data_IF_424462901838
#
_entry.id   IF_424462901838
#
_cell.length_a   1.000
_cell.length_b   1.000
_cell.length_c   1.000
_cell.angle_alpha   90.00
_cell.angle_beta   90.00
_cell.angle_gamma   90.00
#
_symmetry.space_group_name_H-M   'P 1'
#
loop_
_entity.id
_entity.type
_entity.pdbx_description
1 polymer ?
#
# COMPACT_ATOMS: atom_id res chain seq x y z
N UNK A 1 13.08 16.15 -41.12
CA UNK A 1 13.53 15.74 -39.96
C UNK A 1 13.19 16.38 -38.94
N UNK A 2 13.54 17.83 -38.81
CA UNK A 2 13.25 19.20 -37.96
C UNK A 2 11.10 18.84 -37.78
N UNK A 3 10.16 19.13 -39.07
CA UNK A 3 9.30 18.89 -38.58
C UNK A 3 8.56 17.35 -38.28
N UNK A 4 9.23 16.32 -38.69
CA UNK A 4 8.83 15.03 -37.45
C UNK A 4 9.02 15.16 -35.92
N UNK A 5 10.56 15.51 -35.65
CA UNK A 5 10.62 15.96 -34.24
C UNK A 5 9.67 16.84 -33.97
N UNK A 6 8.99 17.84 -34.18
CA UNK A 6 8.28 18.80 -33.81
C UNK A 6 6.99 17.82 -33.41
N UNK A 7 6.02 16.99 -34.08
CA UNK A 7 5.09 16.25 -34.31
C UNK A 7 5.25 15.51 -33.31
N UNK A 8 6.10 14.51 -33.15
CA UNK A 8 6.51 13.98 -31.56
C UNK A 8 6.24 14.41 -30.91
N UNK A 9 7.16 15.47 -30.72
CA UNK A 9 6.96 16.30 -29.51
C UNK A 9 5.67 16.72 -29.14
N UNK A 10 5.01 17.31 -29.82
CA UNK A 10 3.59 17.59 -29.74
C UNK A 10 2.40 16.23 -29.50
N UNK A 11 2.72 15.47 -29.80
CA UNK A 11 2.07 13.85 -29.55
C UNK A 11 2.15 13.65 -27.67
N UNK A 12 3.60 13.31 -27.62
CA UNK A 12 3.92 13.05 -26.02
C UNK A 12 3.48 14.07 -25.44
N UNK A 13 3.51 15.59 -25.61
CA UNK A 13 2.79 16.45 -25.04
C UNK A 13 1.81 16.26 -24.15
N UNK A 14 0.61 15.82 -25.70
CA UNK A 14 -0.89 15.87 -25.09
C UNK A 14 -0.78 13.90 -24.62
N UNK A 15 -0.44 13.44 -24.92
CA UNK A 15 -0.48 11.74 -23.80
C UNK A 15 0.24 12.25 -22.55
N UNK A 16 0.78 13.31 -22.48
CA UNK A 16 1.39 13.53 -21.06
C UNK A 16 0.00 14.15 -20.15
N UNK A 17 -0.76 15.18 -21.13
CA UNK A 17 -2.23 16.10 -20.37
C UNK A 17 -2.86 15.00 -20.19
N UNK A 18 -2.85 14.28 -21.11
CA UNK A 18 -4.73 12.80 -21.20
C UNK A 18 -3.92 12.25 -20.02
N UNK A 19 -2.82 12.09 -19.94
CA UNK A 19 -1.84 10.85 -18.76
C UNK A 19 -2.37 11.87 -17.15
N UNK A 20 -1.92 12.97 -17.22
CA UNK A 20 -2.55 14.20 -16.01
C UNK A 20 -3.67 14.15 -15.75
N UNK A 21 -4.88 14.03 -16.44
CA UNK A 21 -6.04 14.38 -15.99
C UNK A 21 -6.43 12.68 -15.90
N UNK A 22 -6.06 11.70 -16.33
CA UNK A 22 -6.33 10.63 -15.71
C UNK A 22 -5.55 9.99 -14.21
N UNK A 23 -5.01 10.94 -13.60
CA UNK A 23 -4.37 10.66 -12.55
C UNK A 23 -3.33 9.12 -13.33
N UNK A 24 -3.10 8.73 -14.30
CA UNK A 24 -1.90 8.08 -14.54
C UNK A 24 -0.47 8.73 -14.74
N UNK A 25 0.23 8.95 -13.06
CA UNK A 25 1.15 9.89 -13.25
C UNK A 25 2.34 8.96 -14.21
N UNK A 26 1.95 7.88 -13.83
CA UNK A 26 3.85 6.59 -13.97
C UNK A 26 3.82 6.56 -15.59
N UNK A 27 2.56 6.79 -16.10
CA UNK A 27 2.43 7.03 -17.90
C UNK A 27 2.77 8.71 -18.31
N UNK A 28 2.33 9.44 -17.48
CA UNK A 28 2.85 10.36 -17.73
C UNK A 28 4.49 10.75 -17.58
N UNK A 29 5.23 10.49 -16.54
CA UNK A 29 6.22 10.45 -16.16
C UNK A 29 7.17 9.83 -18.04
N UNK A 30 6.70 8.73 -18.27
CA UNK A 30 6.86 8.12 -19.49
C UNK A 30 7.07 8.86 -20.57
N UNK A 31 5.90 9.46 -21.11
CA UNK A 31 5.90 10.66 -21.82
C UNK A 31 6.53 11.71 -22.15
N UNK A 32 6.64 12.50 -20.85
CA UNK A 32 7.60 13.93 -20.43
C UNK A 32 8.83 13.31 -20.53
N UNK A 33 9.35 11.78 -20.38
CA UNK A 33 10.72 11.23 -20.40
C UNK A 33 11.23 11.30 -21.78
N UNK A 34 10.28 11.08 -22.71
CA UNK A 34 10.46 11.25 -24.26
C UNK A 34 10.28 12.31 -24.99
N UNK A 35 9.55 13.20 -24.64
CA UNK A 35 9.63 14.46 -24.66
C UNK A 35 10.90 15.14 -24.04
N UNK A 36 11.53 14.93 -23.04
CA UNK A 36 12.65 15.60 -22.88
C UNK A 36 14.02 15.14 -24.05
N UNK A 37 13.82 13.61 -23.83
CA UNK A 37 14.87 13.03 -24.77
C UNK A 37 14.82 13.51 -26.38
N UNK A 38 13.88 14.02 -26.94
CA UNK A 38 14.06 14.76 -27.87
C UNK A 38 14.73 15.80 -27.71
N UNK A 39 15.53 16.51 -27.08
CA UNK A 39 16.31 17.57 -26.83
C UNK A 39 15.39 18.95 -27.32
N UNK A 40 16.06 20.10 -27.35
CA UNK A 40 16.12 21.55 -27.22
C UNK A 40 15.64 21.99 -25.91
N UNK A 41 15.57 23.15 -25.93
CA UNK A 41 15.00 24.16 -25.16
C UNK A 41 13.29 23.62 -24.60
N UNK A 42 13.21 23.53 -23.30
CA UNK A 42 11.89 23.20 -22.63
C UNK A 42 10.85 24.73 -22.55
N UNK A 43 10.03 24.31 -23.36
CA UNK A 43 8.73 24.94 -23.12
C UNK A 43 8.26 25.93 -21.70
N UNK A 44 7.46 26.45 -20.93
CA UNK A 44 6.81 26.74 -19.54
C UNK A 44 6.02 25.21 -19.17
N UNK A 45 4.74 25.19 -20.33
CA UNK A 45 4.17 23.87 -20.07
C UNK A 45 4.83 22.68 -20.12
N UNK A 46 5.64 22.33 -20.62
CA UNK A 46 6.41 20.89 -20.95
C UNK A 46 7.43 20.99 -19.46
N UNK A 47 7.85 22.01 -19.02
CA UNK A 47 8.65 22.19 -17.39
C UNK A 47 7.54 21.91 -16.26
N UNK A 48 5.99 22.35 -16.46
CA UNK A 48 5.75 22.16 -15.52
C UNK A 48 5.24 20.80 -15.55
N UNK A 49 4.54 20.08 -16.45
CA UNK A 49 4.27 18.83 -16.84
C UNK A 49 5.55 18.12 -16.17
N UNK A 50 6.79 18.31 -16.99
CA UNK A 50 7.74 17.46 -16.17
C UNK A 50 7.80 17.06 -14.46
N UNK A 51 7.80 18.50 -14.06
CA UNK A 51 7.75 18.75 -12.31
C UNK A 51 6.11 18.47 -12.07
N UNK A 52 5.40 18.22 -12.63
CA UNK A 52 4.17 17.55 -11.83
C UNK A 52 4.15 15.86 -11.90
N UNK A 53 4.57 15.86 -13.22
CA UNK A 53 4.44 14.00 -12.89
C UNK A 53 5.71 13.21 -12.04
N UNK A 54 6.69 14.18 -11.90
CA UNK A 54 7.90 13.54 -11.32
C UNK A 54 7.54 13.48 -9.68
N UNK A 55 6.91 14.69 -9.13
CA UNK A 55 7.02 15.15 -8.14
C UNK A 55 5.28 14.02 -7.12
N UNK A 56 4.60 14.34 -8.31
CA UNK A 56 3.83 13.12 -7.98
C UNK A 56 4.00 11.64 -8.20
N UNK A 57 4.50 11.15 -8.59
CA UNK A 57 5.32 9.24 -8.26
C UNK A 57 6.31 9.27 -7.74
N UNK A 58 7.12 10.61 -7.32
CA UNK A 58 8.07 10.65 -5.87
C UNK A 58 7.66 10.67 -4.66
N UNK A 59 6.49 11.61 -4.62
CA UNK A 59 5.73 11.86 -3.47
C UNK A 59 4.76 10.43 -3.03
N UNK A 60 4.40 9.97 -3.97
CA UNK A 60 3.83 8.57 -3.47
C UNK A 60 4.08 7.73 -2.76
N UNK A 61 5.64 7.80 -3.42
CA UNK A 61 6.47 6.38 -3.35
C UNK A 61 6.83 7.28 -2.03
N UNK A 62 7.12 8.12 -1.83
CA UNK A 62 7.92 8.47 -0.34
C UNK A 62 6.70 8.04 1.01
N UNK A 63 5.77 8.56 0.65
CA UNK A 63 4.44 8.45 1.23
C UNK A 63 3.92 6.76 1.88
N UNK A 64 4.01 5.84 0.64
CA UNK A 64 4.34 4.91 0.90
C UNK A 64 5.19 4.16 1.94
N UNK A 65 6.82 4.32 1.60
CA UNK A 65 7.59 4.02 2.30
C UNK A 65 8.13 4.40 3.65
N UNK A 66 7.68 6.06 3.89
CA UNK A 66 7.38 6.44 5.16
C UNK A 66 5.89 5.18 6.49
N UNK A 67 5.21 5.15 5.50
CA UNK A 67 3.80 4.05 6.14
C UNK A 67 4.38 2.65 6.74
N UNK A 68 5.47 1.99 5.62
CA UNK A 68 6.04 0.63 5.34
C UNK A 68 6.67 0.70 6.71
N UNK A 69 7.87 1.98 7.03
CA UNK A 69 8.26 2.09 7.93
C UNK A 69 7.82 1.92 9.31
N UNK A 70 6.93 3.19 9.54
CA UNK A 70 6.55 3.33 10.52
C UNK A 70 5.53 2.37 10.84
N UNK A 71 5.06 1.22 10.58
CA UNK A 71 4.34 -0.04 10.42
C UNK A 71 5.54 -1.09 11.25
N UNK A 72 6.59 -1.65 10.51
CA UNK A 72 7.62 -2.13 10.96
C UNK A 72 8.11 -1.97 12.47
N UNK A 73 8.45 -0.52 12.63
CA UNK A 73 9.02 0.24 13.55
C UNK A 73 8.01 -0.19 14.71
N UNK A 74 6.75 0.10 14.95
CA UNK A 74 5.83 0.29 15.71
C UNK A 74 5.42 -1.80 16.13
N UNK A 75 5.47 -1.99 15.24
CA UNK A 75 5.27 -4.01 15.34
C UNK A 75 6.92 -4.19 16.30
N UNK A 76 8.06 -4.16 15.89
CA UNK A 76 9.00 -4.54 16.65
C UNK A 76 8.91 -4.00 18.25
N UNK A 77 8.24 -2.33 18.09
CA UNK A 77 8.25 -1.54 19.75
C UNK A 77 7.28 -2.67 20.87
N UNK A 78 6.03 -2.87 19.85
CA UNK A 78 4.95 -3.68 20.15
C UNK A 78 5.67 -4.96 21.04
N UNK A 79 6.54 -5.67 20.13
CA UNK A 79 7.02 -6.90 20.66
C UNK A 79 8.06 -6.62 21.81
N UNK A 80 8.68 -5.22 21.47
CA UNK A 80 10.09 -5.20 22.68
C UNK A 80 9.16 -4.92 23.96
N UNK A 81 8.06 -3.93 23.75
CA UNK A 81 7.70 -3.55 25.20
C UNK A 81 6.54 -4.46 25.49
N UNK A 82 5.55 -5.29 25.06
CA UNK A 82 4.83 -5.98 25.63
C UNK A 82 5.65 -7.53 25.92
N UNK A 83 6.09 -8.18 25.64
CA UNK A 83 6.66 -9.29 25.36
C UNK A 83 8.26 -9.44 25.99
N UNK A 84 9.19 -8.86 24.98
CA UNK A 84 10.72 -9.32 25.31
C UNK A 84 10.71 -8.49 26.41
N UNK A 85 10.86 -6.84 27.08
CA UNK A 85 11.51 -6.06 28.40
C UNK A 85 10.78 -7.03 29.45
N UNK A 86 9.51 -7.36 29.45
CA UNK A 86 8.85 -7.91 30.57
C UNK A 86 9.61 -8.73 31.41
N UNK A 87 9.47 -9.81 29.96
CA UNK A 87 10.06 -11.32 30.55
C UNK A 87 11.76 -11.68 30.15
N UNK A 88 12.45 -10.68 30.05
CA UNK A 88 13.95 -10.93 30.23
C UNK A 88 14.32 -10.93 31.36
N UNK A 89 15.22 -11.84 32.04
CA UNK A 89 15.67 -12.17 33.33
C UNK A 89 17.41 -11.94 32.92
N UNK A 90 17.79 -11.53 31.85
CA UNK A 90 19.23 -11.76 31.22
C UNK A 90 19.46 -10.59 31.04
N UNK A 91 21.08 -9.86 32.07
CA UNK A 91 20.96 -8.44 32.32
C UNK A 91 21.20 -7.77 30.73
N UNK A 92 22.28 -8.67 29.59
CA UNK A 92 22.94 -8.25 28.09
C UNK A 92 21.49 -8.25 27.38
N UNK A 93 20.81 -9.27 27.46
CA UNK A 93 19.60 -9.22 26.68
C UNK A 93 18.45 -7.86 27.27
N UNK A 94 18.32 -7.63 28.34
CA UNK A 94 17.51 -6.25 28.75
C UNK A 94 18.44 -5.08 28.38
N UNK A 95 19.79 -5.15 28.47
CA UNK A 95 20.65 -3.98 28.08
C UNK A 95 20.24 -3.67 26.54
N UNK A 96 20.23 -5.00 25.69
CA UNK A 96 20.19 -4.93 24.37
C UNK A 96 18.64 -4.49 23.40
N UNK A 97 17.88 -5.35 24.57
CA UNK A 97 15.95 -4.60 24.33
C UNK A 97 15.93 -3.43 24.48
N UNK A 98 16.68 -2.63 25.29
CA UNK A 98 15.96 -1.18 25.48
C UNK A 98 16.79 -0.23 24.39
N UNK A 99 17.90 -0.66 24.21
CA UNK A 99 18.85 -0.11 22.60
C UNK A 99 18.37 -0.02 21.54
N UNK A 100 18.22 -1.60 21.39
CA UNK A 100 17.09 -1.74 20.15
C UNK A 100 15.57 -0.49 20.13
N UNK A 101 15.06 -0.43 20.96
CA UNK A 101 13.86 0.03 20.73
C UNK A 101 14.18 1.21 20.99
N UNK A 102 15.41 1.93 21.26
CA UNK A 102 16.29 3.34 20.76
C UNK A 102 16.61 3.48 19.80
N UNK A 103 16.62 2.56 18.81
CA UNK A 103 17.29 2.43 17.80
C UNK A 103 16.22 2.73 16.34
N UNK A 104 14.80 2.11 17.01
CA UNK A 104 13.99 1.72 16.41
C UNK A 104 12.86 3.27 16.37
N UNK A 105 12.71 3.95 17.76
CA UNK A 105 12.53 5.16 17.96
C UNK A 105 13.36 6.14 17.02
N UNK A 106 14.68 6.18 17.33
CA UNK A 106 15.45 6.85 15.86
C UNK A 106 15.19 6.91 15.03
N UNK A 107 14.39 5.40 14.12
CA UNK A 107 14.46 5.29 12.85
C UNK A 107 12.94 6.24 12.38
N UNK A 108 11.79 6.33 13.39
CA UNK A 108 10.64 6.95 13.20
C UNK A 108 10.88 8.17 13.43
N UNK A 109 12.29 8.92 13.96
CA UNK A 109 12.32 10.47 13.81
C UNK A 109 13.03 10.71 12.61
N UNK A 110 13.72 9.69 11.86
CA UNK A 110 14.08 10.34 10.32
C UNK A 110 13.13 10.69 9.77
N UNK A 111 11.55 9.84 9.11
CA UNK A 111 10.66 9.90 8.58
C UNK A 111 9.23 10.75 9.16
N UNK A 112 9.36 11.18 10.10
CA UNK A 112 8.47 11.57 10.96
C UNK A 112 8.68 13.23 11.10
N UNK A 113 7.62 13.94 11.26
CA UNK A 113 7.81 15.83 11.34
C UNK A 113 6.91 16.61 12.07
N UNK A 114 7.40 17.65 12.86
CA UNK A 114 6.50 17.86 13.61
C UNK A 114 6.40 17.63 15.34
N UNK A 115 5.15 17.33 15.93
CA UNK A 115 5.23 17.19 17.12
C UNK A 115 5.47 15.56 17.21
N UNK A 116 5.33 14.80 16.23
CA UNK A 116 5.13 13.43 16.04
C UNK A 116 6.40 12.76 16.64
N UNK A 117 7.34 13.74 15.66
CA UNK A 117 8.65 13.52 15.33
C UNK A 117 9.66 14.03 16.87
N UNK A 118 9.31 15.17 17.33
CA UNK A 118 9.93 14.93 19.18
C UNK A 118 9.08 14.11 19.90
N UNK A 119 8.34 13.88 20.18
CA UNK A 119 7.94 12.29 20.82
C UNK A 119 8.27 11.17 20.63
N UNK A 120 8.83 11.02 19.47
CA UNK A 120 9.96 9.86 19.10
C UNK A 120 11.34 10.10 19.60
N UNK A 121 11.75 11.21 19.53
CA UNK A 121 13.12 11.64 19.52
C UNK A 121 13.23 11.77 21.50
N UNK A 122 11.91 11.81 22.10
CA UNK A 122 12.04 11.85 23.59
C UNK A 122 11.92 10.36 24.19
N UNK A 123 11.11 9.61 23.30
CA UNK A 123 11.02 8.01 23.66
C UNK A 123 12.36 7.22 23.14
N UNK A 124 12.75 7.58 22.16
CA UNK A 124 14.33 6.82 22.05
C UNK A 124 15.38 6.97 22.72
N UNK A 125 15.49 8.80 23.70
CA UNK A 125 16.21 9.01 24.70
C UNK A 125 15.97 8.42 25.85
N UNK A 126 14.79 8.71 26.70
CA UNK A 126 14.31 7.64 27.43
C UNK A 126 15.16 6.48 27.47
N UNK A 127 14.64 5.85 26.17
CA UNK A 127 15.24 3.63 25.99
C UNK A 127 16.43 4.05 25.83
N UNK A 128 17.58 4.84 25.27
CA UNK A 128 18.73 5.15 25.83
C UNK A 128 19.43 5.73 26.87
N UNK A 129 19.32 6.22 27.52
CA UNK A 129 19.29 6.62 29.11
C UNK A 129 19.11 5.27 30.04
N UNK A 130 17.91 4.42 29.61
CA UNK A 130 17.71 3.89 30.46
C UNK A 130 18.82 2.00 30.29
N UNK A 131 19.14 1.89 28.70
CA UNK A 131 20.05 1.01 28.29
C UNK A 131 21.73 1.64 28.70
N UNK A 132 21.87 2.99 28.66
CA UNK A 132 22.99 3.13 29.29
C UNK A 132 23.63 3.20 30.43
N UNK A 133 22.44 3.51 31.29
CA UNK A 133 22.58 3.26 32.95
C UNK A 133 22.39 2.25 33.47
N UNK A 134 22.14 1.19 32.82
CA UNK A 134 22.12 -0.37 32.74
C UNK A 134 23.74 -0.76 32.70
N UNK A 135 23.82 -0.26 31.41
CA UNK A 135 25.24 -1.20 31.05
C UNK A 135 26.09 -0.25 31.60
N UNK A 136 26.42 0.60 32.02
CA UNK A 136 27.76 1.20 32.96
C UNK A 136 27.90 1.14 34.31
N UNK A 137 26.24 0.76 34.83
CA UNK A 137 26.58 0.26 36.13
C UNK A 137 26.84 -0.84 36.56
N UNK A 138 25.76 -2.30 35.38
CA UNK A 138 25.86 -3.44 35.81
C UNK A 138 27.50 -4.30 34.44
N UNK A 139 27.85 -3.48 33.20
CA UNK A 139 28.94 -4.36 32.72
C UNK A 139 29.79 -3.66 32.45
N UNK A 140 31.13 -5.14 32.54
CA UNK A 140 32.51 -4.69 32.40
C UNK A 140 32.58 -3.61 31.22
N UNK A 141 33.57 -2.14 31.51
CA UNK A 141 33.76 -1.05 30.46
C UNK A 141 33.91 -1.39 29.23
N UNK A 142 34.98 -2.29 28.70
CA UNK A 142 34.93 -3.69 27.54
C UNK A 142 34.33 -4.01 26.98
N UNK A 143 33.28 -4.35 27.84
CA UNK A 143 32.17 -5.00 27.50
C UNK A 143 31.48 -4.55 25.62
N UNK A 144 31.50 -5.42 24.84
CA UNK A 144 30.50 -5.14 24.13
C UNK A 144 29.35 -4.98 24.12
N UNK A 145 28.58 -5.07 24.78
CA UNK A 145 26.95 -4.71 24.68
C UNK A 145 27.50 -3.32 24.95
N UNK A 146 28.08 -2.95 25.95
CA UNK A 146 28.04 -1.54 26.75
C UNK A 146 28.36 -0.17 26.04
N UNK A 147 29.75 -0.99 25.62
CA UNK A 147 30.21 0.15 24.20
C UNK A 147 29.18 -0.09 22.91
N UNK A 148 28.19 -1.08 22.85
CA UNK A 148 27.79 -0.77 21.61
C UNK A 148 26.37 0.39 22.21
N UNK A 149 26.11 0.32 23.22
CA UNK A 149 25.04 1.42 23.49
C UNK A 149 25.55 2.43 23.48
N UNK A 150 26.74 2.58 24.39
CA UNK A 150 27.70 4.02 24.03
C UNK A 150 27.51 4.97 22.48
N UNK A 151 28.47 3.64 21.39
CA UNK A 151 28.43 3.86 20.14
C UNK A 151 26.75 4.99 19.73
N UNK A 152 25.93 3.87 19.84
CA UNK A 152 24.57 3.90 19.02
C UNK A 152 24.05 5.80 19.90
N UNK A 153 24.41 5.69 21.08
CA UNK A 153 23.78 6.79 22.42
C UNK A 153 24.48 8.06 22.11
N UNK A 154 25.42 7.97 22.07
CA UNK A 154 26.49 9.24 21.12
C UNK A 154 26.21 9.67 19.62
N UNK A 155 25.93 8.40 18.56
CA UNK A 155 25.87 8.79 17.56
C UNK A 155 23.86 9.10 17.45
N UNK A 156 23.46 9.18 18.37
CA UNK A 156 22.05 9.81 18.30
C UNK A 156 22.04 11.30 19.20
N UNK A 157 22.79 10.98 19.63
CA UNK A 157 23.54 12.48 20.55
C UNK A 157 23.20 13.68 19.18
N UNK A 158 24.04 13.14 18.40
CA UNK A 158 25.41 13.97 17.10
C UNK A 158 24.31 14.48 16.04
N UNK A 159 23.33 13.29 15.45
CA UNK A 159 22.64 13.17 14.21
C UNK A 159 21.34 13.67 14.87
N UNK A 160 20.62 13.07 15.78
CA UNK A 160 19.48 13.46 15.91
C UNK A 160 19.08 14.82 17.07
N UNK A 161 19.83 14.52 18.01
CA UNK A 161 19.20 15.51 18.72
C UNK A 161 20.40 16.82 19.01
N UNK A 162 21.12 17.07 17.34
CA UNK A 162 22.68 17.98 17.28
C UNK A 162 22.93 18.81 18.55
N UNK A 163 23.41 17.50 19.15
CA UNK A 163 23.96 17.95 20.55
C UNK A 163 25.39 17.51 20.73
N UNK A 164 26.36 17.71 19.64
CA UNK A 164 27.77 17.74 19.74
C UNK A 164 28.61 17.52 20.86
N UNK A 165 28.59 18.16 21.75
CA UNK A 165 28.90 18.18 23.10
C UNK A 165 28.47 17.08 24.10
N UNK A 166 27.25 16.45 24.28
CA UNK A 166 27.06 15.65 24.78
C UNK A 166 27.59 14.26 23.69
N UNK A 167 27.15 14.27 22.70
CA UNK A 167 27.79 12.81 21.59
C UNK A 167 29.37 12.62 21.89
N UNK A 168 30.34 13.98 22.00
CA UNK A 168 31.69 13.44 22.32
C UNK A 168 32.10 12.86 23.79
N UNK A 169 31.02 13.38 24.67
CA UNK A 169 31.41 13.50 26.13
C UNK A 169 30.74 11.60 26.34
N UNK A 170 29.68 11.21 25.42
CA UNK A 170 29.37 9.82 25.68
C UNK A 170 30.32 9.07 25.02
N UNK A 171 30.85 9.20 23.97
CA UNK A 171 32.07 8.61 22.81
C UNK A 171 33.11 8.39 24.08
N UNK A 172 33.80 9.77 24.23
CA UNK A 172 34.77 9.90 24.71
C UNK A 172 34.58 8.86 26.09
N UNK A 173 34.13 9.11 26.88
CA UNK A 173 33.90 8.27 28.02
C UNK A 173 34.15 7.11 28.20
N UNK A 174 33.08 6.21 27.07
CA UNK A 174 33.25 4.70 27.13
C UNK A 174 34.36 4.21 26.13
N UNK A 175 35.13 4.57 25.43
CA UNK A 175 36.49 4.86 24.73
C UNK A 175 37.99 4.57 25.53
N UNK A 176 37.58 5.60 26.71
CA UNK A 176 38.43 5.75 27.54
C UNK A 176 38.62 4.62 28.94
N UNK A 177 37.39 4.38 29.26
CA UNK A 177 37.04 3.02 29.68
C UNK A 177 37.34 2.17 29.59
N UNK A 178 37.28 1.80 28.48
CA UNK A 178 37.32 0.36 27.38
C UNK A 178 38.70 0.36 27.45
N UNK A 179 39.55 1.70 27.17
CA UNK A 179 40.85 0.94 26.40
C UNK A 179 41.98 0.68 28.09
N UNK A 180 41.71 1.41 29.04
CA UNK A 180 42.15 0.54 30.49
C UNK A 180 42.12 -0.87 30.58
N UNK A 181 40.99 -1.59 29.68
CA UNK A 181 40.39 -2.80 30.37
C UNK A 181 40.98 -4.10 29.11
N UNK A 182 41.14 -3.48 27.83
CA UNK A 182 40.77 -4.28 26.25
C UNK A 182 41.82 -5.39 26.27
N UNK A 183 42.71 -5.17 26.84
CA UNK A 183 44.25 -5.88 26.84
C UNK A 183 43.74 -7.28 27.89
N UNK A 184 42.74 -7.43 28.42
CA UNK A 184 42.28 -8.57 29.04
C UNK A 184 41.27 -9.41 28.57
N UNK A 185 41.10 -8.66 27.51
CA UNK A 185 39.92 -9.57 26.60
C UNK A 185 40.18 -10.73 26.11
N UNK A 186 39.27 -12.00 26.20
CA UNK A 186 39.77 -13.14 25.58
C UNK A 186 39.30 -12.93 23.97
N UNK A 187 39.57 -13.85 22.50
CA UNK A 187 39.79 -13.55 21.47
C UNK A 187 38.58 -13.16 21.07
N UNK A 188 37.41 -13.62 21.24
CA UNK A 188 35.68 -13.22 20.43
C UNK A 188 35.64 -11.66 20.91
N UNK A 189 35.60 -11.84 22.54
CA UNK A 189 35.01 -10.23 22.71
C UNK A 189 35.84 -9.48 22.54
N UNK A 190 37.30 -9.99 22.74
CA UNK A 190 38.21 -8.56 22.03
C UNK A 190 38.00 -7.80 20.37
N UNK A 191 37.44 -8.79 19.45
CA UNK A 191 37.57 -8.61 17.93
C UNK A 191 36.18 -7.35 18.13
N UNK A 192 35.24 -8.02 18.99
CA UNK A 192 33.94 -7.10 18.66
C UNK A 192 33.75 -5.87 19.73
N UNK A 193 34.67 -6.12 20.74
CA UNK A 193 34.85 -4.62 21.24
C UNK A 193 36.30 -3.67 21.00
N UNK A 194 36.95 -4.03 20.37
CA UNK A 194 37.99 -2.97 19.15
C UNK A 194 37.48 -3.02 18.08
N UNK A 195 36.93 -3.24 17.69
CA UNK A 195 35.68 -3.00 16.23
C UNK A 195 34.42 -2.00 16.66
N UNK A 196 34.12 -1.96 18.04
CA UNK A 196 33.35 -1.08 18.38
C UNK A 196 33.90 0.17 19.10
N UNK A 197 35.20 0.03 19.79
CA UNK A 197 35.98 1.24 20.20
C UNK A 197 36.90 2.15 18.94
N UNK A 198 37.14 1.07 18.25
CA UNK A 198 37.53 2.10 16.55
C UNK A 198 36.23 2.81 15.69
N UNK A 199 35.11 2.07 16.12
CA UNK A 199 33.84 3.50 15.17
C UNK A 199 33.37 4.29 16.33
N UNK A 200 33.86 4.52 17.69
CA UNK A 200 33.58 5.77 18.51
C UNK A 200 35.23 6.43 18.33
N UNK A 201 35.82 5.91 18.44
CA UNK A 201 37.33 6.53 17.74
C UNK A 201 37.01 7.96 16.37
N UNK A 202 36.94 6.71 15.17
CA UNK A 202 36.64 7.66 14.34
C UNK A 202 35.48 8.52 13.94
N UNK A 203 34.59 7.96 14.79
CA UNK A 203 33.36 9.09 15.18
C UNK A 203 33.73 10.09 16.04
N UNK A 204 34.69 10.10 16.90
CA UNK A 204 35.04 11.66 17.79
C UNK A 204 36.57 12.24 16.43
N UNK A 205 36.84 11.41 16.01
CA UNK A 205 37.66 12.31 15.29
C UNK A 205 37.53 13.44 14.17
N UNK A 206 35.57 12.65 13.41
CA UNK A 206 34.87 13.77 13.12
C UNK A 206 34.18 14.30 13.44
N UNK A 207 33.79 14.27 14.50
CA UNK A 207 33.00 15.28 15.48
C UNK A 207 33.38 16.37 15.74
N UNK A 208 35.00 16.22 16.34
CA UNK A 208 36.30 16.90 17.27
C UNK A 208 36.80 18.26 16.02
N UNK A 209 36.85 17.42 14.50
CA UNK A 209 37.24 18.35 13.44
C UNK A 209 36.30 19.03 12.93
N UNK A 210 34.85 18.91 13.15
CA UNK A 210 33.94 19.72 12.56
C UNK A 210 33.22 20.67 13.53
N UNK A 211 33.99 20.60 14.62
CA UNK A 211 33.91 21.73 15.58
C UNK A 211 34.44 23.38 14.97
N UNK A 212 35.54 23.13 14.43
CA UNK A 212 36.35 23.67 14.32
C UNK A 212 36.22 24.55 12.75
N UNK A 213 35.49 24.03 11.97
CA UNK A 213 34.15 24.22 10.30
C UNK A 213 33.09 24.07 10.55
N UNK A 214 32.36 25.24 10.93
CA UNK A 214 30.82 25.07 10.59
C UNK A 214 30.85 25.09 9.71
N UNK A 215 30.05 24.36 8.58
CA UNK A 215 29.73 23.94 7.14
C UNK A 215 29.78 23.21 6.97
N UNK A 216 29.32 22.04 6.69
CA UNK A 216 28.83 20.58 5.90
C UNK A 216 28.46 19.28 6.81
N UNK A 217 27.34 19.22 7.20
CA UNK A 217 27.08 17.66 7.22
C UNK A 217 27.42 16.70 6.16
N UNK A 218 28.39 15.80 6.63
CA UNK A 218 28.48 14.48 5.72
C UNK A 218 27.24 13.32 7.00
N UNK A 219 26.49 12.69 6.06
CA UNK A 219 25.48 11.75 6.67
C UNK A 219 26.48 10.56 6.57
N UNK A 220 26.86 9.86 7.64
CA UNK A 220 27.30 8.71 8.10
C UNK A 220 26.38 7.61 7.53
N UNK A 221 26.62 6.58 6.64
CA UNK A 221 25.37 5.30 6.25
C UNK A 221 25.65 4.34 7.01
N UNK A 222 24.22 4.22 7.84
CA UNK A 222 24.34 3.09 8.72
C UNK A 222 24.27 1.79 7.65
N UNK A 223 25.64 1.01 8.71
CA UNK A 223 25.33 -0.52 7.81
C UNK A 223 24.48 -0.91 8.36
N UNK A 224 23.52 -1.31 7.79
CA UNK A 224 22.62 -2.79 8.34
C UNK A 224 23.16 -3.74 7.25
N UNK A 225 23.93 -4.69 8.12
CA UNK A 225 24.16 -6.15 7.63
C UNK A 225 22.33 -6.68 7.51
N UNK A 226 22.42 -6.84 6.45
CA UNK A 226 21.10 -7.72 5.55
C UNK A 226 21.43 -9.16 5.33
N UNK A 227 21.25 -9.80 6.75
CA UNK A 227 21.42 -11.24 6.32
C UNK A 227 19.98 -11.53 5.57
N UNK A 228 20.11 -12.42 4.51
CA UNK A 228 19.06 -12.26 3.69
C UNK A 228 17.49 -14.03 4.80
N UNK A 229 16.35 -12.72 5.78
CA UNK A 229 15.96 -12.82 5.90
C UNK A 229 14.47 -13.42 5.81
N UNK A 230 14.66 -13.46 4.45
CA UNK A 230 13.02 -13.83 3.59
C UNK A 230 12.48 -15.24 4.16
N UNK A 231 11.39 -15.36 4.80
CA UNK A 231 10.98 -16.01 5.31
C UNK A 231 9.65 -16.50 4.07
N UNK A 232 9.87 -17.22 3.14
CA UNK A 232 8.84 -17.45 2.02
C UNK A 232 7.92 -18.53 2.02
N UNK A 233 7.09 -18.08 3.78
CA UNK A 233 5.91 -18.71 3.90
C UNK A 233 4.42 -18.06 3.94
N UNK A 234 3.66 -19.03 4.00
CA UNK A 234 1.97 -18.33 3.66
C UNK A 234 2.08 -17.41 4.51
N UNK A 235 2.45 -17.36 5.62
CA UNK A 235 2.33 -15.72 6.99
C UNK A 235 2.76 -14.95 6.54
N UNK A 236 4.02 -15.15 6.40
CA UNK A 236 4.82 -13.67 5.82
C UNK A 236 4.36 -13.15 4.39
N UNK A 237 3.67 -13.86 3.58
CA UNK A 237 3.23 -13.69 2.26
C UNK A 237 1.30 -12.76 2.65
N UNK A 238 0.87 -13.06 3.46
CA UNK A 238 -0.18 -12.60 4.31
C UNK A 238 0.02 -11.11 4.94
N UNK A 239 1.27 -11.47 5.52
CA UNK A 239 1.93 -10.05 6.22
C UNK A 239 2.57 -9.03 5.23
N UNK A 240 2.68 -9.79 4.22
CA UNK A 240 3.30 -8.44 3.27
C UNK A 240 2.45 -7.87 2.58
N UNK A 241 0.97 -8.68 2.64
CA UNK A 241 -0.18 -7.87 2.19
C UNK A 241 -0.81 -6.96 2.46
N UNK A 242 -0.77 -7.46 4.02
CA UNK A 242 -1.31 -6.14 5.35
C UNK A 242 -0.36 -5.00 5.25
N UNK A 243 0.45 -5.26 5.20
CA UNK A 243 1.84 -3.73 5.23
C UNK A 243 1.40 -3.39 3.65
N UNK A 244 1.38 -4.08 2.92
CA UNK A 244 1.33 -3.62 1.06
C UNK A 244 -0.16 -2.59 1.25
N UNK A 245 -1.70 -3.15 1.73
CA UNK A 245 -2.44 -2.89 2.25
C UNK A 245 -2.56 -0.90 2.60
N UNK A 246 -1.78 -1.01 3.51
CA UNK A 246 -1.84 0.66 4.35
C UNK A 246 -0.79 0.99 3.66
N UNK A 247 0.41 0.60 2.95
CA UNK A 247 1.21 1.46 2.12
C UNK A 247 0.30 1.92 0.89
N UNK A 248 -0.70 0.98 0.33
CA UNK A 248 -1.32 1.61 -0.80
C UNK A 248 -1.02 0.95 -1.64
N UNK A 249 0.00 0.03 -1.79
CA UNK A 249 0.43 -0.66 -2.65
C UNK A 249 -0.40 -1.71 -3.09
N UNK A 250 -1.23 -1.71 -3.81
CA UNK A 250 -2.39 -2.30 -3.88
C UNK A 250 -1.65 -3.80 -5.26
N UNK A 251 -0.97 -2.90 -6.15
CA UNK A 251 -0.52 -4.21 -6.95
C UNK A 251 1.15 -4.99 -6.62
N UNK A 252 1.28 -4.77 -5.24
CA UNK A 252 2.18 -5.57 -4.47
C UNK A 252 1.17 -6.50 -3.53
N UNK A 253 0.21 -5.90 -3.25
CA UNK A 253 -1.06 -6.72 -2.14
C UNK A 253 -1.45 -7.56 -3.27
N UNK A 254 -2.37 -7.70 -4.31
CA UNK A 254 -2.46 -8.36 -5.25
C UNK A 254 -1.72 -9.76 -5.58
N UNK A 255 0.15 -9.05 -5.85
CA UNK A 255 1.34 -10.40 -6.13
C UNK A 255 0.69 -11.75 -4.72
N UNK A 256 1.14 -10.93 -3.83
CA UNK A 256 1.13 -11.63 -2.73
C UNK A 256 -0.17 -12.61 -1.95
N UNK A 257 -1.34 -11.82 -2.50
CA UNK A 257 -2.32 -12.78 -2.21
C UNK A 257 -2.90 -13.48 -3.83
N UNK A 258 -2.22 -13.49 -4.73
CA UNK A 258 -2.47 -14.30 -5.78
C UNK A 258 -1.92 -15.87 -4.87
N UNK A 259 -0.39 -15.56 -4.94
CA UNK A 259 0.27 -16.32 -4.13
C UNK A 259 -0.08 -17.36 -3.17
N UNK A 260 -0.67 -16.75 -2.27
CA UNK A 260 -1.38 -17.40 -1.65
C UNK A 260 -2.56 -18.23 -1.89
N UNK A 261 -3.41 -17.57 -2.16
CA UNK A 261 -4.85 -18.07 -3.15
C UNK A 261 -4.28 -19.14 -4.30
N UNK A 262 -3.47 -19.11 -4.65
CA UNK A 262 -2.71 -20.81 -5.20
C UNK A 262 -2.94 -21.89 -4.07
N UNK A 263 -2.73 -21.41 -2.97
CA UNK A 263 -2.71 -22.93 -2.19
C UNK A 263 -4.14 -23.07 -1.04
N UNK A 264 -5.27 -22.31 -1.82
CA UNK A 264 -6.81 -21.59 -1.45
C UNK A 264 -6.75 -21.32 -0.30
N UNK A 265 -7.66 -20.12 0.21
CA UNK A 265 -7.78 -19.11 1.14
C UNK A 265 -8.20 -20.45 3.06
N UNK A 266 -7.60 -20.26 3.65
CA UNK A 266 -7.40 -20.98 4.84
C UNK A 266 -8.29 -19.99 6.13
N UNK A 267 -8.46 -18.54 5.94
CA UNK A 267 -9.39 -17.71 6.58
C UNK A 267 -10.10 -17.04 5.88
N UNK A 268 -11.16 -15.98 6.30
CA UNK A 268 -11.63 -15.05 5.79
C UNK A 268 -11.29 -14.01 5.77
N UNK A 269 -10.44 -13.91 6.37
CA UNK A 269 -9.45 -12.62 6.45
C UNK A 269 -8.42 -12.68 5.36
N UNK A 270 -7.99 -13.15 4.69
CA UNK A 270 -7.21 -13.96 3.47
C UNK A 270 -8.10 -13.52 2.28
N UNK A 271 -9.59 -13.97 2.25
CA UNK A 271 -10.48 -14.21 1.40
C UNK A 271 -10.55 -12.61 1.17
N UNK A 272 -10.30 -11.70 1.95
CA UNK A 272 -10.99 -10.39 2.17
C UNK A 272 -9.61 -9.25 1.99
N UNK A 273 -8.47 -9.71 1.90
CA UNK A 273 -7.40 -9.41 1.35
C UNK A 273 -7.22 -9.50 -0.14
N UNK A 274 -7.42 -10.60 -0.59
CA UNK A 274 -7.71 -10.87 -1.61
C UNK A 274 -8.66 -9.98 -2.63
N UNK A 275 -9.93 -9.37 -2.41
CA UNK A 275 -10.70 -8.95 -2.25
C UNK A 275 -10.17 -7.69 -2.16
N UNK A 276 -10.37 -7.06 -1.17
CA UNK A 276 -9.14 -5.50 -0.88
C UNK A 276 -8.57 -4.95 -2.49
N UNK A 277 -7.52 -6.11 -2.76
CA UNK A 277 -6.26 -6.15 -3.65
C UNK A 277 -7.19 -5.66 -4.71
N UNK A 278 -7.95 -7.01 -5.49
CA UNK A 278 -7.81 -6.33 -6.68
C UNK A 278 -9.06 -5.62 -7.12
N UNK A 279 -9.87 -5.70 -6.11
CA UNK A 279 -11.09 -4.02 -6.24
C UNK A 279 -9.93 -2.89 -6.10
N UNK A 280 -9.07 -2.52 -5.60
CA UNK A 280 -8.78 -1.02 -5.72
C UNK A 280 -7.52 -1.40 -6.91
N UNK A 281 -7.01 -2.65 -7.71
CA UNK A 281 -6.06 -2.16 -8.50
C UNK A 281 -6.85 -2.32 -9.95
N UNK A 282 -8.38 -2.83 -9.84
CA UNK A 282 -9.03 -2.52 -11.41
C UNK A 282 -9.72 -1.04 -10.98
N UNK A 283 -10.57 -0.59 -9.62
CA UNK A 283 -11.34 0.38 -9.50
C UNK A 283 -9.95 1.73 -9.81
N UNK A 284 -8.75 1.86 -9.78
CA UNK A 284 -8.08 2.92 -10.37
C UNK A 284 -7.95 3.01 -11.65
N UNK A 285 -7.94 1.69 -12.51
CA UNK A 285 -7.78 1.19 -13.86
C UNK A 285 -9.31 1.81 -14.48
N UNK A 286 -10.44 1.43 -13.78
CA UNK A 286 -11.38 1.41 -14.35
C UNK A 286 -11.89 3.19 -14.20
N UNK A 287 -11.41 4.01 -13.26
CA UNK A 287 -11.67 5.33 -13.14
C UNK A 287 -10.35 5.83 -14.14
N UNK A 288 -9.44 6.08 -14.59
CA UNK A 288 -8.90 6.15 -15.53
C UNK A 288 -9.63 6.46 -16.70
N UNK A 289 -10.02 5.04 -17.38
CA UNK A 289 -10.70 4.58 -18.15
C UNK A 289 -11.56 5.44 -18.79
N UNK A 290 -12.71 5.49 -17.28
CA UNK A 290 -14.51 6.91 -18.23
C UNK A 290 -13.57 7.75 -17.83
N UNK A 291 -12.74 8.12 -17.46
CA UNK A 291 -12.20 9.71 -17.73
C UNK A 291 -11.53 9.84 -19.41
N UNK A 292 -10.76 9.06 -19.60
CA UNK A 292 -10.07 8.89 -20.90
C UNK A 292 -10.80 8.64 -22.04
N UNK A 293 -12.07 8.06 -21.61
CA UNK A 293 -13.41 7.88 -22.98
C UNK A 293 -13.68 8.78 -22.55
N UNK A 294 -14.44 10.15 -21.57
CA UNK A 294 -15.30 11.09 -21.67
C UNK A 294 -14.38 12.12 -22.01
N UNK A 295 -12.53 11.89 -22.14
CA UNK A 295 -11.99 13.22 -22.97
C UNK A 295 -11.88 12.79 -24.54
N UNK A 296 -12.36 11.78 -24.74
CA UNK A 296 -11.90 11.58 -26.16
C UNK A 296 -13.61 11.65 -26.78
N UNK A 297 -14.56 11.72 -25.83
CA UNK A 297 -15.78 12.00 -26.76
C UNK A 297 -16.14 13.45 -26.18
N UNK A 298 -15.85 14.23 -25.73
CA UNK A 298 -15.63 15.48 -25.71
C UNK A 298 -14.74 16.40 -26.77
N UNK A 299 -14.00 15.64 -27.32
CA UNK A 299 -13.11 16.20 -28.49
C UNK A 299 -13.78 16.16 -30.17
N UNK A 300 -14.73 14.96 -29.88
CA UNK A 300 -14.96 14.54 -30.47
C UNK A 300 -16.66 15.34 -30.56
N UNK A 301 -16.92 15.54 -29.48
CA UNK A 301 -18.22 16.54 -29.62
C UNK A 301 -17.96 17.85 -30.30
N UNK A 302 -16.99 18.26 -29.86
CA UNK A 302 -16.35 19.63 -30.94
C UNK A 302 -16.20 19.66 -32.45
N UNK A 303 -16.12 18.76 -33.00
CA UNK A 303 -16.01 18.25 -34.10
C UNK A 303 -14.75 17.54 -34.37
N UNK A 304 -14.19 16.80 -33.99
CA UNK A 304 -12.13 16.67 -34.13
C UNK A 304 -12.45 15.51 -34.50
N UNK A 305 -11.92 15.25 -35.14
CA UNK A 305 -11.59 13.91 -35.66
C UNK A 305 -10.69 13.30 -35.40
N UNK A 306 -10.62 11.85 -35.71
CA UNK A 306 -10.21 11.07 -34.90
C UNK A 306 -8.18 10.86 -35.63
N UNK A 307 -8.00 11.75 -36.26
CA UNK A 307 -6.63 12.49 -36.75
C UNK A 307 -6.03 12.87 -36.15
N UNK A 308 -7.05 14.00 -34.66
CA UNK A 308 -6.63 15.09 -34.18
C UNK A 308 -5.50 14.29 -32.94
N UNK A 309 -4.32 15.27 -32.37
CA UNK A 309 -3.49 14.42 -31.52
C UNK A 309 -3.62 13.99 -30.43
N UNK A 310 -5.24 15.16 -30.25
CA UNK A 310 -5.47 14.90 -28.53
C UNK A 310 -6.63 13.92 -28.16
N UNK A 311 -7.18 13.62 -29.60
CA UNK A 311 -8.07 12.18 -29.74
C UNK A 311 -6.93 11.28 -29.67
N UNK A 312 -6.18 10.83 -30.56
CA UNK A 312 -4.97 10.04 -30.50
C UNK A 312 -4.18 9.81 -29.36
N UNK A 313 -3.92 10.69 -28.44
CA UNK A 313 -3.49 10.51 -27.08
C UNK A 313 -4.63 9.84 -25.90
N UNK A 314 -6.19 10.18 -26.41
CA UNK A 314 -6.36 9.99 -25.25
C UNK A 314 -6.83 8.60 -26.20
N UNK A 315 -7.20 7.71 -26.86
CA UNK A 315 -7.31 6.33 -27.20
C UNK A 315 -6.07 5.42 -27.31
N UNK A 316 -4.66 5.95 -27.13
CA UNK A 316 -3.38 5.61 -26.83
C UNK A 316 -3.60 5.19 -25.14
N UNK A 317 -4.09 6.25 -24.43
CA UNK A 317 -4.02 5.79 -22.89
C UNK A 317 -5.18 4.67 -22.78
N UNK A 318 -6.40 4.76 -23.65
CA UNK A 318 -7.48 4.51 -23.44
C UNK A 318 -7.32 2.30 -23.69
N UNK A 319 -7.28 2.15 -24.87
CA UNK A 319 -6.23 0.98 -24.82
C UNK A 319 -4.71 0.20 -23.86
N UNK A 320 -4.46 1.23 -23.77
CA UNK A 320 -3.74 0.56 -22.79
C UNK A 320 -4.04 0.33 -21.47
N UNK A 321 -4.91 1.30 -20.96
CA UNK A 321 -5.40 0.59 -19.48
C UNK A 321 -6.96 -0.40 -20.16
N UNK A 322 -7.56 -0.36 -20.61
CA UNK A 322 -8.38 -1.86 -21.16
C UNK A 322 -7.23 -2.91 -20.86
N UNK A 323 -6.35 -2.60 -21.84
CA UNK A 323 -5.20 -3.94 -21.37
C UNK A 323 -4.99 -4.53 -20.89
N UNK A 324 -4.83 -3.54 -19.65
CA UNK A 324 -4.37 -4.02 -18.57
C UNK A 324 -5.33 -4.26 -17.32
N UNK A 325 -6.58 -3.98 -17.65
CA UNK A 325 -7.93 -4.55 -17.23
C UNK A 325 -8.06 -5.72 -17.81
N UNK A 326 -7.74 -5.94 -19.02
CA UNK A 326 -7.98 -7.34 -19.17
C UNK A 326 -7.52 -8.25 -18.36
N UNK A 327 -5.45 -7.87 -18.52
CA UNK A 327 -4.81 -8.85 -17.78
C UNK A 327 -5.32 -9.14 -16.10
N UNK A 328 -5.45 -8.06 -15.64
CA UNK A 328 -5.57 -8.20 -14.27
C UNK A 328 -6.90 -8.66 -13.88
N UNK A 329 -8.20 -8.51 -15.02
CA UNK A 329 -9.64 -9.35 -14.72
C UNK A 329 -9.54 -10.75 -15.12
N UNK A 330 -8.48 -11.22 -16.06
CA UNK A 330 -8.04 -12.51 -16.83
C UNK A 330 -7.49 -13.43 -15.50
N UNK A 331 -6.24 -12.21 -14.64
CA UNK A 331 -5.46 -13.37 -13.73
C UNK A 331 -6.57 -13.66 -12.86
N UNK A 332 -7.12 -12.59 -11.98
CA UNK A 332 -8.24 -13.06 -10.96
C UNK A 332 -9.61 -14.21 -11.64
N UNK A 333 -9.92 -14.02 -12.46
CA UNK A 333 -10.67 -15.24 -13.41
C UNK A 333 -10.34 -16.35 -13.06
N UNK A 334 -9.11 -16.55 -13.70
CA UNK A 334 -8.13 -17.98 -14.11
C UNK A 334 -8.07 -18.58 -12.13
N UNK A 335 -7.89 -17.54 -11.19
CA UNK A 335 -8.16 -18.20 -10.18
C UNK A 335 -8.95 -18.67 -9.27
N UNK A 336 -9.79 -17.96 -10.09
CA UNK A 336 -11.57 -18.25 -8.94
C UNK A 336 -12.02 -19.37 -9.95
N UNK A 337 -11.85 -19.45 -11.18
CA UNK A 337 -12.73 -20.62 -11.84
C UNK A 337 -11.61 -21.81 -12.07
N UNK A 338 -10.42 -21.92 -11.76
CA UNK A 338 -9.75 -22.99 -11.80
C UNK A 338 -9.26 -23.72 -10.73
N UNK A 339 -9.36 -22.83 -9.00
CA UNK A 339 -8.90 -23.28 -8.19
C UNK A 339 -9.78 -22.64 -6.67
N UNK A 340 -10.30 -21.78 -6.91
CA UNK A 340 -11.12 -21.04 -5.48
C UNK A 340 -12.24 -21.57 -5.39
N UNK A 341 -13.23 -21.25 -6.83
CA UNK A 341 -14.59 -22.33 -6.68
C UNK A 341 -14.52 -23.24 -6.49
N UNK A 342 -13.70 -24.25 -7.52
CA UNK A 342 -13.74 -25.68 -6.98
C UNK A 342 -13.15 -26.43 -5.94
N UNK A 343 -12.73 -25.62 -5.22
CA UNK A 343 -11.69 -25.58 -4.12
C UNK A 343 -12.85 -25.70 -2.72
N UNK A 344 -13.32 -24.81 -2.75
CA UNK A 344 -14.93 -24.38 -1.81
C UNK A 344 -15.90 -25.67 -2.46
N UNK A 345 -16.49 -26.15 -3.76
CA UNK A 345 -17.20 -26.84 -4.02
C UNK A 345 -17.17 -28.32 -3.26
N UNK A 346 -15.47 -28.62 -2.53
CA UNK A 346 -15.35 -29.74 -2.12
C UNK A 346 -15.21 -29.63 -0.70
N UNK A 347 -15.16 -28.44 0.03
CA UNK A 347 -14.86 -27.95 1.39
C UNK A 347 -16.39 -27.75 1.77
N UNK A 348 -17.41 -27.45 1.08
CA UNK A 348 -19.04 -27.66 1.55
C UNK A 348 -19.45 -26.04 1.71
N UNK A 349 -18.38 -25.18 1.88
CA UNK A 349 -18.59 -23.48 2.74
C UNK A 349 -19.24 -22.66 1.43
N UNK A 350 -20.52 -22.45 1.78
CA UNK A 350 -21.54 -21.86 1.04
C UNK A 350 -21.43 -20.31 0.89
N UNK A 351 -20.96 -20.08 1.95
CA UNK A 351 -20.67 -18.40 2.17
C UNK A 351 -19.30 -18.10 1.37
N UNK A 352 -18.50 -18.94 1.37
CA UNK A 352 -16.97 -18.58 0.73
C UNK A 352 -17.28 -18.74 -0.98
N UNK A 353 -18.27 -19.64 -1.53
CA UNK A 353 -19.04 -20.07 -2.54
C UNK A 353 -19.28 -18.79 -3.50
N UNK A 354 -20.56 -18.35 -2.25
CA UNK A 354 -21.32 -17.29 -2.77
C UNK A 354 -20.62 -15.97 -3.05
N UNK A 355 -19.54 -15.44 -2.34
CA UNK A 355 -18.35 -15.01 -2.42
C UNK A 355 -17.76 -14.86 -3.65
N UNK A 356 -17.25 -16.30 -3.94
CA UNK A 356 -16.61 -16.24 -5.14
C UNK A 356 -17.12 -16.28 -6.43
N UNK A 357 -18.26 -16.60 -6.26
CA UNK A 357 -19.21 -16.37 -7.56
C UNK A 357 -19.94 -14.53 -7.69
N UNK A 358 -20.32 -14.19 -6.52
CA UNK A 358 -20.27 -12.64 -6.98
C UNK A 358 -18.85 -12.30 -7.70
N UNK A 359 -17.88 -12.46 -6.62
CA UNK A 359 -16.67 -11.81 -7.70
C UNK A 359 -16.53 -12.27 -8.66
N UNK A 360 -16.78 -13.26 -9.14
CA UNK A 360 -16.59 -13.72 -10.68
C UNK A 360 -17.38 -12.83 -11.32
N UNK A 361 -18.80 -12.70 -11.21
CA UNK A 361 -19.33 -11.59 -11.49
C UNK A 361 -19.10 -10.39 -11.74
N UNK A 362 -18.19 -9.55 -10.80
CA UNK A 362 -17.86 -8.18 -10.69
C UNK A 362 -16.83 -8.13 -11.50
N UNK A 363 -15.63 -8.94 -11.63
CA UNK A 363 -14.61 -9.28 -12.59
C UNK A 363 -15.26 -9.18 -14.30
N UNK A 364 -16.35 -10.52 -14.34
CA UNK A 364 -16.79 -9.91 -15.53
C UNK A 364 -17.69 -8.84 -16.48
N UNK A 365 -18.49 -8.15 -15.51
CA UNK A 365 -19.05 -7.11 -15.18
C UNK A 365 -17.85 -5.97 -15.71
N UNK A 366 -17.05 -6.13 -15.35
CA UNK A 366 -16.09 -4.69 -15.47
C UNK A 366 -15.55 -4.99 -16.40
N UNK A 367 -15.01 -6.09 -16.93
CA UNK A 367 -14.57 -6.55 -18.45
C UNK A 367 -15.74 -6.44 -19.71
N UNK A 368 -17.16 -6.63 -19.47
CA UNK A 368 -18.79 -6.28 -19.96
C UNK A 368 -18.55 -4.73 -20.03
N UNK A 369 -17.68 -3.94 -19.21
CA UNK A 369 -17.75 -2.28 -18.86
C UNK A 369 -17.05 -1.56 -20.50
N UNK A 370 -15.48 -2.48 -20.95
CA UNK A 370 -14.76 -1.88 -21.48
C UNK A 370 -14.78 -2.80 -23.19
N UNK A 371 -15.46 -3.62 -23.16
CA UNK A 371 -15.79 -4.12 -24.42
C UNK A 371 -16.95 -4.09 -24.92
N UNK A 372 -16.99 -4.35 -26.75
CA UNK A 372 -17.74 -3.84 -27.72
C UNK A 372 -18.20 -5.75 -28.22
N UNK A 373 -19.31 -5.54 -29.08
CA UNK A 373 -19.80 -6.40 -30.09
C UNK A 373 -20.26 -7.37 -29.45
N UNK A 374 -19.34 -8.47 -30.20
CA UNK A 374 -19.81 -10.04 -29.80
C UNK A 374 -19.25 -10.87 -28.21
N UNK A 375 -17.79 -9.73 -28.04
CA UNK A 375 -16.97 -9.94 -26.78
C UNK A 375 -18.07 -9.23 -25.52
N UNK A 376 -18.64 -8.27 -25.94
CA UNK A 376 -19.40 -7.68 -24.67
C UNK A 376 -20.85 -8.75 -24.63
N UNK A 377 -21.14 -9.13 -25.25
CA UNK A 377 -22.46 -10.33 -25.30
C UNK A 377 -22.22 -11.61 -24.38
N UNK A 378 -20.93 -11.99 -24.60
CA UNK A 378 -20.54 -12.97 -24.05
C UNK A 378 -19.88 -12.97 -22.82
N UNK A 379 -19.30 -11.66 -22.71
CA UNK A 379 -19.11 -11.37 -21.57
C UNK A 379 -20.22 -11.40 -20.20
N UNK A 380 -21.41 -10.57 -20.91
CA UNK A 380 -22.48 -10.03 -20.28
C UNK A 380 -23.44 -11.29 -19.94
N UNK A 381 -23.44 -12.10 -20.71
CA UNK A 381 -24.34 -13.58 -20.38
C UNK A 381 -23.16 -14.48 -19.02
N UNK A 382 -21.92 -14.56 -19.08
CA UNK A 382 -21.13 -15.08 -17.93
C UNK A 382 -21.38 -14.24 -16.88
N UNK A 383 -21.48 -13.21 -16.80
CA UNK A 383 -21.59 -12.48 -15.77
C UNK A 383 -22.85 -12.25 -15.52
N UNK A 384 -23.88 -13.05 -15.89
CA UNK A 384 -25.49 -12.68 -15.57
C UNK A 384 -25.33 -14.47 -14.52
N UNK A 385 -24.99 -14.92 -15.61
CA UNK A 385 -25.08 -16.48 -14.76
C UNK A 385 -24.29 -16.83 -13.49
N UNK A 386 -23.35 -16.24 -13.31
CA UNK A 386 -22.42 -15.99 -12.17
C UNK A 386 -23.24 -15.12 -11.27
N UNK A 387 -23.36 -13.95 -10.86
CA UNK A 387 -24.42 -13.40 -10.44
C UNK A 387 -26.05 -14.38 -10.01
N UNK A 388 -26.33 -14.42 -11.06
CA UNK A 388 -27.81 -15.82 -10.69
C UNK A 388 -27.64 -17.15 -10.05
N UNK A 389 -26.03 -17.36 -10.01
CA UNK A 389 -26.07 -18.79 -9.06
C UNK A 389 -25.77 -18.16 -8.14
N UNK A 390 -24.95 -16.68 -8.05
CA UNK A 390 -24.91 -16.57 -6.23
C UNK A 390 -25.93 -15.87 -5.60
N UNK A 391 -27.04 -15.24 -6.42
CA UNK A 391 -27.85 -14.60 -5.86
C UNK A 391 -28.86 -15.77 -5.57
N UNK A 392 -29.10 -16.87 -6.26
CA UNK A 392 -30.44 -17.93 -6.05
C UNK A 392 -29.81 -18.97 -4.67
N UNK A 393 -27.98 -18.85 -4.56
CA UNK A 393 -27.67 -20.01 -3.30
C UNK A 393 -27.70 -18.82 -2.38
N UNK A 394 -27.45 -17.90 -1.99
CA UNK A 394 -27.00 -17.07 -1.24
C UNK A 394 -28.63 -17.48 0.09
N UNK A 395 -29.65 -17.24 0.30
CA UNK A 395 -30.45 -17.11 0.53
C UNK A 395 -30.70 -18.65 1.29
N UNK A 396 -29.80 -19.76 0.83
CA UNK A 396 -30.04 -20.80 1.54
C UNK A 396 -29.56 -20.81 2.80
N UNK A 397 -28.16 -20.55 3.32
CA UNK A 397 -27.48 -20.28 4.37
C UNK A 397 -27.15 -19.14 5.08
N UNK A 398 -27.54 -17.95 4.12
CA UNK A 398 -27.11 -16.82 4.63
C UNK A 398 -28.59 -15.88 4.69
N UNK A 399 -28.71 -15.39 5.97
CA UNK A 399 -29.74 -14.46 6.65
C UNK A 399 -29.80 -13.49 6.06
N UNK A 400 -31.44 -12.57 6.14
CA UNK A 400 -31.25 -11.36 4.83
C UNK A 400 -30.39 -10.30 5.20
N UNK A 401 -30.04 -10.21 6.11
CA UNK A 401 -29.08 -8.92 7.34
C UNK A 401 -27.56 -9.18 7.13
N UNK A 402 -27.07 -10.16 6.23
CA UNK A 402 -25.71 -11.41 5.86
C UNK A 402 -25.29 -10.67 4.97
N UNK A 403 -23.70 -9.61 5.01
CA UNK A 403 -22.96 -8.98 4.34
C UNK A 403 -22.99 -9.57 2.63
N UNK A 404 -22.10 -10.36 3.22
CA UNK A 404 -22.30 -11.23 1.90
C UNK A 404 -23.31 -11.54 0.61
N UNK A 405 -24.35 -11.66 1.40
CA UNK A 405 -25.86 -12.09 0.63
C UNK A 405 -26.48 -10.20 0.36
N UNK A 406 -25.81 -9.32 1.23
CA UNK A 406 -26.35 -7.80 0.73
C UNK A 406 -25.54 -7.24 -0.05
N UNK A 407 -24.39 -7.92 -0.07
CA UNK A 407 -23.13 -7.36 -1.39
C UNK A 407 -23.40 -7.90 -2.96
N UNK A 408 -24.33 -9.53 -2.92
CA UNK A 408 -24.39 -10.23 -4.21
C UNK A 408 -25.64 -9.07 -4.72
N UNK A 409 -27.24 -9.05 -3.98
CA UNK A 409 -27.84 -8.12 -4.26
C UNK A 409 -27.30 -6.82 -4.99
N UNK A 410 -26.56 -6.19 -3.93
CA UNK A 410 -26.30 -4.74 -4.25
C UNK A 410 -25.16 -4.76 -5.90
N UNK A 411 -24.09 -5.71 -6.07
CA UNK A 411 -23.53 -6.45 -7.00
C UNK A 411 -24.41 -6.39 -8.45
N UNK A 412 -25.61 -7.54 -8.12
CA UNK A 412 -26.60 -7.80 -8.83
C UNK A 412 -27.18 -6.70 -9.46
N UNK A 413 -27.81 -6.03 -8.68
CA UNK A 413 -28.77 -4.53 -9.30
C UNK A 413 -28.17 -4.00 -9.75
N UNK A 414 -27.01 -3.54 -9.53
CA UNK A 414 -25.83 -2.19 -10.79
C UNK A 414 -25.59 -3.16 -12.24
N UNK A 415 -25.82 -4.18 -11.73
CA UNK A 415 -25.42 -4.74 -13.45
C UNK A 415 -26.50 -5.02 -13.71
N UNK A 416 -27.42 -4.94 -13.77
CA UNK A 416 -29.14 -4.64 -14.23
C UNK A 416 -29.23 -3.15 -15.07
N UNK A 417 -28.69 -1.85 -13.80
CA UNK A 417 -29.14 -0.92 -13.90
C UNK A 417 -27.71 -0.76 -15.41
N UNK A 418 -26.62 -0.68 -14.93
CA UNK A 418 -25.42 -0.45 -15.53
C UNK A 418 -24.74 -1.00 -16.83
N UNK A 419 -25.05 -2.40 -16.98
CA UNK A 419 -25.06 -3.47 -17.73
C UNK A 419 -26.06 -3.69 -18.79
N UNK A 420 -27.18 -4.15 -18.38
CA UNK A 420 -28.36 -4.67 -19.05
C UNK A 420 -28.91 -3.42 -19.50
N UNK A 421 -29.14 -2.39 -19.04
CA UNK A 421 -30.23 -1.47 -19.17
C UNK A 421 -31.26 -1.61 -18.97
N UNK A 422 -31.58 -2.44 -17.50
CA UNK A 422 -32.88 -3.01 -17.23
C UNK A 422 -33.34 -2.25 -15.79
N UNK A 423 -33.54 -0.94 -15.80
CA UNK A 423 -34.13 -0.26 -14.60
C UNK A 423 -35.17 -0.87 -13.74
N UNK A 424 -36.07 -1.47 -13.99
CA UNK A 424 -37.13 -2.06 -13.79
C UNK A 424 -36.54 -3.43 -12.54
N UNK A 425 -35.98 -4.28 -13.59
CA UNK A 425 -35.24 -5.77 -12.39
C UNK A 425 -33.98 -4.66 -11.23
N UNK A 426 -33.16 -3.95 -11.76
CA UNK A 426 -32.32 -3.28 -10.80
C UNK A 426 -33.08 -3.22 -9.47
N UNK A 427 -34.25 -2.12 -9.85
CA UNK A 427 -34.76 -1.62 -8.67
C UNK A 427 -35.54 -2.63 -8.10
N UNK A 428 -36.16 -3.79 -8.22
CA UNK A 428 -36.74 -4.80 -7.86
C UNK A 428 -35.58 -5.77 -6.96
N UNK A 429 -34.37 -6.08 -7.57
CA UNK A 429 -33.45 -6.47 -6.86
C UNK A 429 -33.00 -6.40 -5.52
N UNK A 430 -32.91 -4.55 -5.99
CA UNK A 430 -31.98 -3.74 -4.44
C UNK A 430 -33.11 -3.45 -3.52
N UNK A 431 -34.13 -3.39 -4.04
CA UNK A 431 -35.57 -2.97 -2.71
C UNK A 431 -36.35 -4.52 -2.42
N UNK A 432 -36.03 -5.56 -2.82
CA UNK A 432 -35.87 -6.71 -2.21
C UNK A 432 -35.14 -7.12 -1.42
N UNK A 433 -33.89 -6.77 -2.04
CA UNK A 433 -32.98 -7.31 -0.75
C UNK A 433 -33.15 -6.05 0.69
N UNK A 434 -33.16 -4.86 0.15
CA UNK A 434 -33.04 -3.78 1.22
C UNK A 434 -34.75 -4.11 2.41
N UNK A 435 -35.84 -4.71 1.56
CA UNK A 435 -37.28 -5.03 2.64
C UNK A 435 -37.10 -6.06 3.12
N UNK A 436 -36.11 -7.39 2.39
CA UNK A 436 -35.96 -8.44 3.60
C UNK A 436 -35.18 -8.26 4.55
N UNK A 437 -34.26 -7.26 4.37
CA UNK A 437 -33.38 -6.76 5.39
C UNK A 437 -33.59 -6.12 6.59
N UNK A 438 -34.22 -5.23 6.59
CA UNK A 438 -34.96 -4.18 7.37
C UNK A 438 -35.61 -5.18 8.08
N UNK A 439 -36.50 -5.99 7.58
CA UNK A 439 -37.54 -7.06 7.99
C UNK A 439 -36.76 -7.49 9.41
N UNK A 440 -36.02 -7.78 9.65
CA UNK A 440 -35.21 -8.31 10.61
C UNK A 440 -33.60 -7.63 10.78
N UNK A 441 -33.51 -6.30 11.15
CA UNK A 441 -32.78 -5.50 11.26
C UNK A 441 -32.62 -5.48 12.71
N UNK A 442 -33.50 -5.73 13.80
CA UNK A 442 -33.41 -5.55 14.91
C UNK A 442 -32.83 -6.60 15.71
N UNK A 443 -32.56 -7.65 14.82
CA UNK A 443 -32.02 -8.91 15.48
C UNK A 443 -30.71 -9.07 15.48
N UNK A 444 -29.98 -8.14 14.68
CA UNK A 444 -28.51 -8.15 14.48
C UNK A 444 -27.77 -7.63 15.95
N UNK A 445 -26.51 -8.53 15.89
CA UNK A 445 -25.52 -8.03 16.94
C UNK A 445 -24.59 -6.88 16.31
N UNK A 446 -24.16 -6.51 17.50
CA UNK A 446 -23.45 -5.14 17.38
C UNK A 446 -22.13 -5.72 16.17
N UNK A 447 -21.63 -6.38 16.26
CA UNK A 447 -20.36 -6.72 15.36
C UNK A 447 -20.79 -6.82 13.86
N UNK A 448 -21.74 -7.24 13.38
CA UNK A 448 -21.95 -7.50 12.00
C UNK A 448 -22.97 -5.93 11.41
N UNK A 449 -23.59 -5.09 12.77
CA UNK A 449 -24.77 -3.83 12.38
C UNK A 449 -24.34 -3.08 11.33
N UNK A 450 -22.67 -2.78 11.57
CA UNK A 450 -22.13 -1.70 10.74
C UNK A 450 -21.90 -2.21 9.62
N UNK A 451 -21.57 -3.23 8.88
CA UNK A 451 -21.58 -3.67 7.78
C UNK A 451 -22.86 -3.99 6.89
N UNK A 452 -23.65 -4.40 7.77
CA UNK A 452 -24.64 -4.76 6.64
C UNK A 452 -25.43 -3.42 6.85
N UNK A 453 -25.77 -2.66 7.72
CA UNK A 453 -26.16 -1.17 7.31
C UNK A 453 -25.72 -0.19 6.35
N UNK A 454 -24.31 -0.35 6.51
CA UNK A 454 -23.88 0.50 5.36
C UNK A 454 -24.31 -0.13 3.38
N UNK A 455 -24.32 -1.68 3.53
CA UNK A 455 -24.31 -1.85 1.93
C UNK A 455 -25.77 -1.44 1.79
N UNK A 456 -27.03 -1.88 3.29
CA UNK A 456 -28.25 -1.54 3.27
C UNK A 456 -28.30 -0.01 2.52
N UNK A 457 -27.55 1.12 3.37
CA UNK A 457 -27.77 2.07 2.45
C UNK A 457 -27.10 2.69 1.30
N UNK A 458 -26.14 1.42 0.91
CA UNK A 458 -26.14 1.74 -0.29
C UNK A 458 -27.17 1.37 -1.77
N UNK A 459 -27.78 0.31 -1.21
CA UNK A 459 -29.02 -0.26 -1.69
C UNK A 459 -30.29 0.70 -2.53
N UNK A 460 -30.15 1.51 -0.60
CA UNK A 460 -31.15 2.67 -0.50
C UNK A 460 -30.98 3.62 -1.53
N UNK A 461 -29.84 4.17 -1.60
CA UNK A 461 -29.33 5.27 -2.36
C UNK A 461 -29.33 4.71 -3.90
N UNK A 462 -29.10 3.94 -4.23
CA UNK A 462 -29.21 3.39 -5.98
C UNK A 462 -30.46 3.24 -6.18
N UNK A 463 -31.45 2.69 -5.81
CA UNK A 463 -33.29 2.56 -5.82
C UNK A 463 -34.02 4.20 -5.47
N UNK A 464 -33.53 4.90 -5.08
CA UNK A 464 -33.08 6.56 -4.99
C UNK A 464 -33.30 7.21 -6.14
N UNK A 465 -31.72 7.10 -6.28
CA UNK A 465 -31.35 7.79 -8.01
C UNK A 465 -31.95 6.94 -9.39
N UNK A 466 -32.43 6.01 -9.26
CA UNK A 466 -32.71 5.10 -10.37
C UNK A 466 -33.74 5.34 -10.27
N UNK A 467 -34.97 5.13 -9.46
CA UNK A 467 -36.40 5.68 -9.69
C UNK A 467 -36.31 7.12 -9.86
N UNK A 468 -35.80 7.95 -9.50
CA UNK A 468 -35.65 9.28 -9.77
C UNK A 468 -35.44 9.70 -11.45
N UNK A 469 -34.28 9.18 -12.06
CA UNK A 469 -33.99 8.65 -13.65
C UNK A 469 -35.41 8.45 -14.26
N UNK A 470 -35.65 7.24 -14.01
CA UNK A 470 -37.01 7.09 -14.48
C UNK A 470 -38.04 7.70 -14.61
N UNK A 471 -38.29 8.24 -13.64
CA UNK A 471 -39.18 9.45 -13.66
C UNK A 471 -39.62 10.83 -14.55
N UNK A 472 -37.71 11.45 -14.94
CA UNK A 472 -37.53 12.23 -15.32
C UNK A 472 -37.61 12.08 -16.87
N UNK A 473 -36.92 10.29 -17.55
CA UNK A 473 -37.50 9.67 -18.85
C UNK A 473 -38.84 9.79 -19.38
N UNK A 474 -39.96 9.31 -18.42
CA UNK A 474 -41.16 9.05 -18.65
C UNK A 474 -41.93 10.68 -19.29
N UNK A 475 -41.24 11.75 -18.79
CA UNK A 475 -41.81 13.43 -18.22
C UNK A 475 -41.49 13.69 -19.59
#
# INVERSE_FOLDING_TARGET
>A
MAESANLQRKIMLERAKVAEQAERYEDMVKCVKELVETGGKLSAEERNLLSVAYKNVVGSRRSALRTELKEMCGDVLALLDKFLIPGVDELEAEVFYHKMMADYYGYLTEILEGSEREDMVTKANESYEKAYAKATTELAPAHPVRLGVALSFSVFHYEIRHDPKEACRVAKEAFDAALELIDGLKDEAYKDSSLIMQLLRDNLTVWTSEEEDQGEFASVVYHCNTKDWTRDDRDSKVYRAKVAEQAEQYDTMTKCMKEVGEDRFQTIEERNLLSVAYKNVVGSRRSAWRIVTSLDQKKADQGLDESDIGRQAARWLQEKVETEMKEVCGEILALLEDILIPGVDMDGNLESQVFYLKMKGDYLRYLTEISEGSEKEDLMKKANDSYTKAYEKAPTELGPTHPVRLGVALSFSVFHYEIRNDGEEACRVAKGAFDDAISVLDELQEDSYKDSTLIMQLLKDNVTLWSSEHDQEEN
#
